data_IF_380200015906
#
_entry.id   IF_380200015906
#
_cell.length_a   1.000
_cell.length_b   1.000
_cell.length_c   1.000
_cell.angle_alpha   90.00
_cell.angle_beta   90.00
_cell.angle_gamma   90.00
#
_symmetry.space_group_name_H-M   'P 1'
#
loop_
_entity.id
_entity.type
_entity.pdbx_description
1 polymer ?
#
# COMPACT_ATOMS: atom_id res chain seq x y z
N UNK A 1 -44.80 -21.76 -3.90
CA UNK A 1 -44.49 -20.43 -4.52
C UNK A 1 -43.39 -19.78 -3.22
N UNK A 2 -43.07 -19.77 -1.51
CA UNK A 2 -42.27 -19.95 -0.99
C UNK A 2 -40.74 -20.12 -1.15
N UNK A 3 -40.70 -21.22 -1.68
CA UNK A 3 -39.46 -21.54 -2.12
C UNK A 3 -38.81 -21.08 -2.98
N UNK A 4 -39.40 -20.81 -4.76
CA UNK A 4 -38.86 -19.88 -5.39
C UNK A 4 -38.35 -18.76 -5.00
N UNK A 5 -39.31 -17.98 -3.72
CA UNK A 5 -38.60 -16.29 -3.67
C UNK A 5 -37.23 -16.60 -2.42
N UNK A 6 -37.46 -17.39 -1.70
CA UNK A 6 -35.86 -17.86 -0.87
C UNK A 6 -34.76 -17.90 -1.32
N UNK A 7 -35.04 -19.25 -2.88
CA UNK A 7 -33.97 -19.12 -3.74
C UNK A 7 -33.03 -17.67 -4.34
N UNK A 8 -34.27 -17.22 -5.01
CA UNK A 8 -33.93 -15.74 -5.89
C UNK A 8 -33.00 -14.39 -4.47
N UNK A 9 -33.33 -14.57 -2.96
CA UNK A 9 -32.75 -14.06 -2.12
C UNK A 9 -31.74 -14.37 -1.74
N UNK A 10 -31.62 -15.73 -2.04
CA UNK A 10 -30.08 -16.12 -1.45
C UNK A 10 -28.76 -16.06 -2.60
N UNK A 11 -29.40 -16.05 -4.05
CA UNK A 11 -28.90 -15.93 -4.96
C UNK A 11 -27.96 -14.81 -4.67
N UNK A 12 -29.03 -13.88 -4.98
CA UNK A 12 -28.82 -11.77 -4.31
C UNK A 12 -27.56 -11.85 -3.46
N UNK A 13 -28.02 -12.22 -2.65
CA UNK A 13 -26.71 -12.06 -1.40
C UNK A 13 -25.51 -12.62 -1.20
N UNK A 14 -25.26 -14.42 -2.59
CA UNK A 14 -24.17 -14.68 -2.58
C UNK A 14 -23.76 -13.77 -3.86
N UNK A 15 -24.26 -13.30 -4.93
CA UNK A 15 -23.49 -12.23 -5.73
C UNK A 15 -23.01 -10.92 -5.46
N UNK A 16 -23.21 -10.27 -4.38
CA UNK A 16 -22.90 -9.36 -3.75
C UNK A 16 -21.42 -9.58 -2.85
N UNK A 17 -21.59 -10.73 -2.06
CA UNK A 17 -20.62 -10.99 -1.53
C UNK A 17 -18.89 -11.44 -2.57
N UNK A 18 -19.58 -11.96 -3.55
CA UNK A 18 -18.31 -12.42 -4.72
C UNK A 18 -17.59 -11.34 -4.95
N UNK A 19 -18.61 -10.18 -5.57
CA UNK A 19 -18.33 -8.63 -6.21
C UNK A 19 -17.11 -7.99 -4.92
N UNK A 20 -17.48 -8.15 -3.61
CA UNK A 20 -16.75 -7.39 -2.74
C UNK A 20 -15.61 -7.86 -2.37
N UNK A 21 -15.37 -9.42 -3.02
CA UNK A 21 -13.96 -10.14 -2.47
C UNK A 21 -12.77 -9.90 -3.52
N UNK A 22 -13.69 -9.79 -5.20
CA UNK A 22 -12.80 -9.75 -6.14
C UNK A 22 -12.04 -8.00 -6.32
N UNK A 23 -13.13 -6.90 -5.36
CA UNK A 23 -12.71 -5.80 -5.54
C UNK A 23 -11.59 -5.52 -4.69
N UNK A 24 -11.55 -6.15 -3.26
CA UNK A 24 -10.47 -5.84 -2.87
C UNK A 24 -8.89 -7.23 -3.26
N UNK A 25 -9.13 -8.11 -3.81
CA UNK A 25 -7.76 -8.65 -4.61
C UNK A 25 -7.49 -8.03 -5.54
N UNK A 26 -8.24 -7.12 -6.14
CA UNK A 26 -7.27 -6.47 -8.07
C UNK A 26 -6.73 -5.27 -7.38
N UNK A 27 -6.49 -4.78 -6.42
CA UNK A 27 -5.87 -3.59 -4.94
C UNK A 27 -4.91 -3.79 -5.00
N UNK A 28 -4.03 -4.71 -5.01
CA UNK A 28 -2.95 -5.18 -4.58
C UNK A 28 -1.91 -5.39 -5.81
N UNK A 29 -2.11 -5.47 -6.71
CA UNK A 29 -1.26 -6.36 -7.82
C UNK A 29 -0.59 -5.61 -8.76
N UNK A 30 -0.50 -4.14 -8.61
CA UNK A 30 -0.13 -3.14 -9.94
C UNK A 30 1.17 -2.41 -9.17
N UNK A 31 2.23 -2.75 -8.04
CA UNK A 31 3.36 -1.17 -8.36
C UNK A 31 4.69 -2.58 -7.99
N UNK A 32 5.01 -3.44 -9.08
CA UNK A 32 6.60 -3.95 -8.97
C UNK A 32 7.02 -3.36 -10.55
N UNK A 33 7.99 -2.28 -10.13
CA UNK A 33 8.76 -1.91 -11.90
C UNK A 33 9.65 -3.05 -11.75
N UNK A 34 9.80 -3.17 -13.14
CA UNK A 34 10.94 -3.98 -13.82
C UNK A 34 11.78 -3.44 -14.32
N UNK A 35 13.40 -3.95 -13.91
CA UNK A 35 14.54 -3.30 -14.15
C UNK A 35 14.93 -4.46 -15.45
N UNK A 36 15.05 -3.31 -16.62
CA UNK A 36 15.91 -3.76 -17.72
C UNK A 36 17.18 -4.42 -17.77
N UNK A 37 17.63 -5.79 -17.16
CA UNK A 37 19.30 -6.10 -17.88
C UNK A 37 19.44 -5.66 -19.04
N UNK A 38 20.47 -4.63 -18.73
CA UNK A 38 21.41 -4.17 -20.31
C UNK A 38 22.57 -5.37 -20.24
N UNK A 39 22.83 -6.17 -21.23
CA UNK A 39 23.49 -7.20 -21.50
C UNK A 39 24.81 -6.89 -21.52
N UNK A 40 25.76 -6.68 -20.22
CA UNK A 40 27.10 -6.36 -20.24
C UNK A 40 28.04 -7.39 -21.86
N UNK A 41 28.46 -6.18 -22.43
CA UNK A 41 29.45 -6.47 -23.67
C UNK A 41 30.90 -6.53 -22.61
N UNK A 42 31.25 -7.60 -22.91
CA UNK A 42 32.91 -7.92 -22.39
C UNK A 42 33.77 -7.15 -23.35
N UNK A 43 34.25 -6.05 -23.24
CA UNK A 43 35.65 -5.06 -23.53
C UNK A 43 36.80 -5.88 -23.72
N UNK A 44 37.09 -6.49 -24.98
CA UNK A 44 38.26 -6.80 -24.86
C UNK A 44 39.49 -6.18 -25.18
N UNK A 45 40.71 -5.63 -24.43
CA UNK A 45 42.00 -5.06 -25.24
C UNK A 45 42.57 -5.58 -26.51
N UNK A 46 42.57 -4.23 -27.77
CA UNK A 46 43.23 -4.77 -29.00
C UNK A 46 44.71 -4.53 -28.14
N UNK A 47 45.79 -5.29 -27.94
CA UNK A 47 46.97 -5.13 -27.91
C UNK A 47 47.97 -4.85 -29.28
N UNK A 48 47.73 -3.37 -29.46
CA UNK A 48 48.58 -2.93 -30.55
C UNK A 48 49.98 -3.16 -30.21
N UNK A 49 50.52 -4.74 -30.35
CA UNK A 49 51.63 -5.16 -29.64
C UNK A 49 51.57 -5.43 -28.31
N UNK A 50 51.30 -6.74 -27.63
CA UNK A 50 51.79 -7.28 -26.36
C UNK A 50 53.25 -6.29 -25.91
N UNK A 51 53.45 -6.51 -24.62
CA UNK A 51 54.33 -6.29 -24.09
C UNK A 51 55.38 -6.27 -24.69
N UNK A 52 56.37 -5.37 -25.10
CA UNK A 52 57.64 -6.05 -25.66
C UNK A 52 58.90 -6.26 -24.44
N UNK A 53 59.03 -7.45 -24.66
CA UNK A 53 59.83 -8.21 -23.93
C UNK A 53 61.34 -7.15 -23.80
N UNK A 54 62.09 -6.96 -23.07
CA UNK A 54 63.50 -6.37 -23.18
C UNK A 54 64.66 -7.29 -23.75
N UNK A 55 65.41 -6.86 -24.66
CA UNK A 55 66.07 -7.69 -25.66
C UNK A 55 67.48 -8.12 -24.60
N UNK A 56 67.75 -9.26 -24.27
CA UNK A 56 68.69 -10.06 -23.42
C UNK A 56 69.82 -9.89 -24.33
N UNK A 57 70.09 -10.31 -25.48
CA UNK A 57 70.98 -10.15 -26.54
C UNK A 57 71.62 -8.18 -26.66
N UNK A 58 70.80 -7.61 -26.31
CA UNK A 58 71.00 -6.14 -26.42
C UNK A 58 71.89 -6.05 -25.19
N UNK A 59 71.61 -6.39 -24.19
CA UNK A 59 72.23 -6.27 -22.87
C UNK A 59 73.29 -7.15 -22.89
N UNK A 60 73.54 -8.29 -23.11
CA UNK A 60 74.88 -8.83 -23.64
C UNK A 60 75.61 -8.29 -24.47
N UNK A 61 75.79 -7.98 -25.45
CA UNK A 61 76.10 -6.98 -26.74
C UNK A 61 76.78 -5.79 -26.06
N UNK A 62 75.73 -5.13 -25.57
CA UNK A 62 76.47 -3.45 -25.49
C UNK A 62 77.00 -3.57 -23.94
N UNK A 63 76.25 -4.07 -23.03
CA UNK A 63 76.84 -4.07 -21.97
C UNK A 63 77.95 -4.78 -21.56
N UNK A 64 77.81 -6.35 -21.86
CA UNK A 64 78.73 -7.42 -21.65
C UNK A 64 78.93 -7.63 -20.12
N UNK A 65 77.82 -7.58 -19.16
CA UNK A 65 77.30 -8.37 -17.97
C UNK A 65 78.69 -9.45 -17.33
N UNK A 66 79.17 -10.15 -18.27
CA UNK A 66 80.25 -11.30 -17.79
C UNK A 66 81.24 -10.96 -17.68
N UNK A 67 81.96 -10.30 -18.91
CA UNK A 67 83.48 -9.27 -19.27
C UNK A 67 83.90 -8.33 -18.07
N UNK A 68 82.77 -7.22 -17.87
CA UNK A 68 82.85 -6.30 -17.16
C UNK A 68 82.66 -6.62 -15.40
N UNK A 69 81.70 -7.37 -15.70
CA UNK A 69 81.93 -8.25 -14.34
C UNK A 69 82.84 -9.02 -13.85
N UNK A 70 83.38 -9.67 -14.70
CA UNK A 70 84.70 -10.52 -14.06
C UNK A 70 86.29 -9.34 -13.96
N UNK A 71 86.01 -7.82 -14.80
CA UNK A 71 86.93 -6.99 -14.58
C UNK A 71 86.77 -6.26 -13.27
N UNK A 72 85.69 -5.77 -12.76
CA UNK A 72 85.42 -5.28 -11.95
C UNK A 72 85.97 -6.14 -10.39
N UNK A 73 85.49 -7.54 -10.25
CA UNK A 73 85.55 -8.17 -9.64
C UNK A 73 87.31 -8.34 -9.17
N UNK A 74 87.48 -8.70 -10.48
CA UNK A 74 89.02 -8.73 -10.88
C UNK A 74 90.06 -7.26 -9.81
N UNK A 75 89.01 -6.38 -9.81
CA UNK A 75 89.83 -5.34 -9.36
C UNK A 75 89.34 -4.70 -7.70
N UNK A 76 88.30 -6.00 -7.21
CA UNK A 76 87.69 -5.65 -5.55
C UNK A 76 87.18 -4.79 -5.81
N UNK A 77 86.08 -4.59 -6.91
CA UNK A 77 85.07 -3.89 -7.07
C UNK A 77 84.00 -4.24 -7.43
N UNK A 78 83.10 -4.44 -6.22
CA UNK A 78 82.90 -3.62 -5.05
C UNK A 78 83.31 -4.53 -3.73
N UNK A 79 83.52 -3.38 -2.94
CA UNK A 79 84.11 -3.67 -1.80
C UNK A 79 82.87 -4.91 -1.00
N UNK A 80 83.70 -5.97 -0.53
CA UNK A 80 82.45 -6.98 0.14
C UNK A 80 81.75 -6.69 0.73
N UNK A 81 81.55 -5.21 1.99
CA UNK A 81 80.90 -4.71 2.31
C UNK A 81 80.25 -3.85 2.14
N UNK A 82 80.53 -3.30 0.69
CA UNK A 82 79.59 -1.93 -0.07
C UNK A 82 78.27 -2.55 -0.18
N UNK A 83 77.23 -1.90 0.12
CA UNK A 83 75.93 -1.78 -0.37
C UNK A 83 75.36 -1.12 -1.61
N UNK A 84 76.20 -1.09 -2.17
CA UNK A 84 76.04 -0.26 -3.36
C UNK A 84 76.46 -1.21 -4.51
N UNK A 85 75.14 -1.01 -5.91
CA UNK A 85 75.70 -1.67 -7.16
C UNK A 85 77.14 -1.48 -7.88
N UNK A 86 77.30 -2.01 -8.32
CA UNK A 86 78.78 -2.11 -9.38
C UNK A 86 78.31 -1.04 -10.52
N UNK A 87 78.97 -0.61 -11.26
CA UNK A 87 78.85 0.27 -12.29
C UNK A 87 77.95 -0.85 -13.26
N UNK A 88 78.45 -1.62 -13.56
CA UNK A 88 77.95 -2.78 -14.81
C UNK A 88 76.64 -3.50 -14.04
N UNK A 89 76.39 -3.18 -13.18
CA UNK A 89 75.08 -3.37 -11.96
C UNK A 89 73.92 -2.28 -12.54
N UNK A 90 74.49 -1.31 -12.14
CA UNK A 90 73.62 0.00 -12.30
C UNK A 90 73.45 -0.14 -13.66
N UNK A 91 73.93 -0.06 -14.55
CA UNK A 91 74.07 -0.09 -15.83
C UNK A 91 72.97 -1.24 -16.41
N UNK A 92 72.88 -2.13 -16.34
CA UNK A 92 72.25 -2.79 -16.42
C UNK A 92 70.29 -2.86 -15.93
N UNK A 93 70.91 -2.11 -14.58
CA UNK A 93 69.28 -1.43 -13.61
C UNK A 93 68.88 -0.68 -14.24
N UNK A 94 69.82 0.42 -14.92
CA UNK A 94 69.36 1.47 -15.70
C UNK A 94 68.68 1.03 -16.55
N UNK A 95 69.09 0.22 -17.79
CA UNK A 95 68.52 0.00 -18.94
C UNK A 95 67.09 -0.59 -18.53
N UNK A 96 67.32 -1.57 -17.62
CA UNK A 96 65.95 -2.36 -17.62
C UNK A 96 64.75 -1.72 -17.21
N UNK A 97 64.59 -0.54 -15.85
CA UNK A 97 63.87 0.44 -15.77
C UNK A 97 63.88 1.44 -16.95
N UNK A 98 64.31 2.38 -17.65
CA UNK A 98 64.27 2.81 -18.72
C UNK A 98 63.17 2.38 -19.45
N UNK A 99 63.95 0.20 -19.87
CA UNK A 99 62.91 -0.37 -20.68
C UNK A 99 61.43 -0.56 -20.27
N UNK A 100 61.36 -0.66 -19.24
CA UNK A 100 59.93 -0.69 -18.58
C UNK A 100 59.04 0.32 -18.33
N UNK A 101 59.84 1.44 -18.10
CA UNK A 101 59.28 2.81 -17.85
C UNK A 101 58.40 3.16 -19.33
N UNK A 102 59.31 3.10 -20.30
CA UNK A 102 58.91 3.07 -21.82
C UNK A 102 58.08 2.34 -22.52
N UNK A 103 57.32 1.00 -21.94
CA UNK A 103 56.45 0.64 -21.60
C UNK A 103 55.36 0.87 -20.88
N UNK A 104 55.43 1.16 -19.80
CA UNK A 104 54.57 2.35 -18.95
C UNK A 104 53.75 3.02 -19.82
N UNK A 105 54.99 4.04 -20.40
CA UNK A 105 54.23 5.25 -21.76
C UNK A 105 53.54 4.91 -22.77
N UNK A 106 53.65 3.61 -23.08
CA UNK A 106 52.41 2.76 -24.27
C UNK A 106 51.01 2.47 -23.79
N UNK A 107 51.19 2.39 -22.24
CA UNK A 107 49.69 1.71 -22.31
C UNK A 107 48.27 2.58 -22.57
N UNK A 108 48.82 4.63 -22.45
CA UNK A 108 47.44 5.24 -22.85
C UNK A 108 47.35 4.74 -24.76
N UNK A 109 48.16 4.27 -25.08
CA UNK A 109 47.83 4.17 -26.57
C UNK A 109 47.18 2.83 -27.03
N UNK A 110 46.51 2.07 -26.14
CA UNK A 110 45.77 1.11 -26.24
C UNK A 110 44.56 1.04 -26.36
N UNK A 111 43.99 0.80 -27.95
CA UNK A 111 42.69 0.96 -28.29
C UNK A 111 41.49 -0.14 -27.78
N UNK A 112 40.42 -0.33 -27.41
CA UNK A 112 39.86 -1.68 -27.14
C UNK A 112 39.34 -2.23 -28.86
N UNK A 113 39.20 -3.29 -28.49
CA UNK A 113 38.35 -4.17 -29.99
C UNK A 113 37.04 -3.78 -29.77
N UNK A 114 36.43 -3.55 -30.58
CA UNK A 114 35.15 -3.24 -30.58
C UNK A 114 34.37 -1.94 -30.44
N UNK A 115 34.95 -1.08 -29.96
CA UNK A 115 34.72 0.27 -30.04
C UNK A 115 34.85 0.88 -31.33
N UNK A 116 33.59 1.48 -31.97
CA UNK A 116 33.50 1.65 -33.22
C UNK A 116 34.17 3.06 -33.64
N UNK A 117 35.16 3.50 -32.33
CA UNK A 117 35.53 4.65 -32.12
C UNK A 117 36.90 5.12 -31.95
N UNK A 118 37.47 3.93 -31.97
CA UNK A 118 39.18 3.86 -31.37
C UNK A 118 39.17 4.40 -29.87
N UNK A 119 38.07 4.42 -29.28
CA UNK A 119 38.50 4.98 -27.94
C UNK A 119 39.58 4.17 -26.71
N UNK A 120 40.18 4.72 -26.28
CA UNK A 120 41.34 5.07 -25.52
C UNK A 120 40.33 3.87 -24.38
N UNK A 121 41.49 2.99 -23.45
CA UNK A 121 41.32 2.77 -22.05
C UNK A 121 40.29 3.77 -21.65
N UNK A 122 41.12 4.79 -21.57
CA UNK A 122 40.59 6.14 -20.22
C UNK A 122 39.38 6.51 -21.06
N UNK A 123 39.26 7.42 -22.28
CA UNK A 123 38.18 7.55 -22.55
C UNK A 123 36.85 6.55 -22.69
N UNK A 124 36.95 5.12 -22.31
CA UNK A 124 35.75 4.19 -21.71
C UNK A 124 36.02 4.03 -20.57
N UNK A 125 36.79 4.30 -19.78
CA UNK A 125 36.17 4.66 -17.98
C UNK A 125 36.02 6.00 -18.25
N UNK A 126 35.78 6.85 -18.80
CA UNK A 126 35.41 8.65 -18.51
C UNK A 126 34.10 8.43 -18.90
N UNK A 127 33.85 7.47 -20.14
CA UNK A 127 32.16 7.09 -20.44
C UNK A 127 31.71 6.44 -19.56
N UNK A 128 32.07 5.55 -19.46
CA UNK A 128 31.25 4.68 -17.92
C UNK A 128 31.00 5.35 -17.18
N UNK A 129 32.01 6.27 -16.41
CA UNK A 129 31.70 7.30 -15.18
C UNK A 129 30.79 7.88 -15.67
N UNK A 130 30.60 9.39 -16.66
CA UNK A 130 29.53 9.74 -16.92
C UNK A 130 28.29 9.21 -17.30
N UNK A 131 28.47 7.95 -17.70
CA UNK A 131 27.05 7.62 -17.59
C UNK A 131 27.13 6.90 -16.74
N UNK A 132 27.52 6.20 -15.22
CA UNK A 132 26.84 6.09 -14.16
C UNK A 132 26.60 7.31 -13.37
N UNK A 133 27.19 8.02 -13.79
CA UNK A 133 26.78 9.55 -12.63
C UNK A 133 25.44 9.96 -13.20
N UNK A 134 25.42 9.78 -14.85
CA UNK A 134 24.03 10.27 -15.84
C UNK A 134 22.95 9.84 -15.89
N UNK A 135 22.76 8.00 -15.26
CA UNK A 135 21.96 7.33 -14.98
C UNK A 135 20.90 7.92 -13.95
N UNK A 136 20.76 8.91 -13.29
CA UNK A 136 19.81 9.08 -12.47
C UNK A 136 19.74 8.65 -11.32
N UNK A 137 20.44 7.82 -11.21
CA UNK A 137 20.53 6.17 -9.99
C UNK A 137 20.26 7.39 -8.61
N UNK A 138 21.13 8.46 -8.27
CA UNK A 138 21.30 9.22 -7.27
C UNK A 138 20.17 9.98 -7.28
N UNK A 139 19.32 10.73 -8.33
CA UNK A 139 18.12 11.09 -8.35
C UNK A 139 17.22 10.46 -8.17
N UNK A 140 17.11 9.31 -8.79
CA UNK A 140 16.23 8.10 -7.79
C UNK A 140 16.22 7.46 -6.36
N UNK A 141 17.47 7.42 -6.22
CA UNK A 141 17.82 7.54 -4.65
C UNK A 141 17.30 8.26 -3.66
N UNK A 142 17.55 9.47 -4.15
CA UNK A 142 16.72 10.92 -3.49
C UNK A 142 15.51 11.31 -3.18
N UNK A 143 14.71 10.58 -4.38
CA UNK A 143 12.97 10.61 -4.67
C UNK A 143 12.88 9.55 -3.76
N UNK A 144 13.17 8.80 -3.94
CA UNK A 144 12.98 7.53 -2.53
C UNK A 144 13.01 7.62 -1.24
N UNK A 145 13.97 8.30 -1.25
CA UNK A 145 14.31 9.10 -0.13
C UNK A 145 13.29 9.65 0.53
N UNK A 146 12.80 10.52 0.12
CA UNK A 146 12.12 11.72 0.18
C UNK A 146 10.19 11.21 0.43
N UNK A 147 10.02 10.28 -0.64
CA UNK A 147 9.21 9.63 -0.59
C UNK A 147 8.49 9.09 0.67
N UNK A 148 9.54 8.03 1.15
CA UNK A 148 9.98 7.35 2.16
C UNK A 148 9.78 8.22 3.73
N UNK A 149 10.17 9.09 3.64
CA UNK A 149 10.29 9.94 4.59
C UNK A 149 9.19 10.70 4.51
N UNK A 150 8.07 11.18 3.91
CA UNK A 150 6.76 11.43 4.09
C UNK A 150 5.78 10.47 4.34
N UNK A 151 6.20 9.44 3.98
CA UNK A 151 4.67 8.17 4.68
C UNK A 151 5.11 7.94 6.03
N UNK A 152 6.70 8.16 6.28
CA UNK A 152 6.86 7.82 7.75
C UNK A 152 6.29 8.91 8.43
N UNK A 153 6.81 10.29 7.93
CA UNK A 153 6.03 11.09 8.71
C UNK A 153 4.22 11.38 8.66
N UNK A 154 3.87 11.33 7.55
CA UNK A 154 2.57 10.74 7.44
C UNK A 154 1.59 9.60 8.21
N UNK A 155 2.48 8.25 8.75
CA UNK A 155 1.44 7.49 9.68
C UNK A 155 2.32 7.64 11.27
N UNK A 156 3.29 8.50 11.39
CA UNK A 156 3.39 8.87 12.78
C UNK A 156 2.05 10.67 12.79
N UNK A 157 2.08 10.82 12.10
CA UNK A 157 1.18 11.88 12.14
C UNK A 157 -0.58 11.14 12.38
N UNK A 158 -1.00 10.52 11.53
CA UNK A 158 -2.18 9.57 11.54
C UNK A 158 -2.30 8.70 13.03
N UNK A 159 -1.05 8.20 13.49
CA UNK A 159 -1.04 7.84 15.02
C UNK A 159 -1.33 8.89 15.72
N UNK A 160 -0.34 9.89 16.24
CA UNK A 160 -0.71 10.78 16.76
C UNK A 160 -2.21 11.77 17.10
N UNK A 161 -2.86 11.93 15.44
CA UNK A 161 -4.11 12.70 15.56
C UNK A 161 -4.98 11.21 16.15
N UNK A 162 -5.12 9.72 15.76
CA UNK A 162 -5.48 8.97 16.62
C UNK A 162 -5.72 8.95 17.95
N UNK A 163 -4.96 9.09 18.47
CA UNK A 163 -4.23 9.06 19.91
C UNK A 163 -5.37 10.28 20.31
N UNK A 164 -5.11 12.07 20.20
CA UNK A 164 -5.62 12.81 19.98
C UNK A 164 -7.20 12.80 20.05
N UNK A 165 -7.70 12.29 19.00
CA UNK A 165 -9.15 11.75 18.79
C UNK A 165 -9.88 10.34 20.20
N UNK A 166 -8.67 10.10 20.24
CA UNK A 166 -9.17 8.91 21.31
C UNK A 166 -9.32 9.71 22.94
N UNK A 167 -8.06 10.63 23.05
CA UNK A 167 -7.97 11.00 24.30
C UNK A 167 -9.52 11.89 24.44
N UNK A 168 -9.62 13.04 23.56
CA UNK A 168 -11.22 13.64 23.00
C UNK A 168 -12.41 13.07 23.32
N UNK A 169 -12.46 11.54 22.69
CA UNK A 169 -13.43 10.86 22.91
C UNK A 169 -13.70 10.31 24.58
N UNK A 170 -12.36 9.72 25.06
CA UNK A 170 -12.66 9.62 26.74
C UNK A 170 -12.86 10.54 27.19
N UNK A 171 -12.53 12.00 27.34
CA UNK A 171 -12.70 13.06 28.12
C UNK A 171 -14.21 13.37 27.70
N UNK A 172 -14.86 13.34 26.45
CA UNK A 172 -16.17 13.61 26.41
C UNK A 172 -17.13 12.54 26.93
N UNK A 173 -16.71 11.51 26.69
CA UNK A 173 -17.27 10.24 27.98
C UNK A 173 -17.41 10.65 29.37
N UNK A 174 -16.24 10.88 29.68
CA UNK A 174 -16.31 10.99 31.45
C UNK A 174 -17.16 12.30 31.33
N UNK A 175 -17.41 13.71 30.81
CA UNK A 175 -18.01 14.93 30.98
C UNK A 175 -19.51 13.93 30.45
N UNK A 176 -19.68 13.68 29.93
CA UNK A 176 -21.36 13.13 29.65
C UNK A 176 -22.00 12.21 31.08
N UNK A 177 -20.84 11.37 31.56
CA UNK A 177 -21.40 10.39 32.45
C UNK A 177 -21.42 11.01 33.72
N UNK A 178 -20.78 12.21 33.80
CA UNK A 178 -20.65 13.56 34.97
C UNK A 178 -21.88 14.17 35.04
N UNK A 179 -22.29 14.52 33.83
CA UNK A 179 -23.31 15.43 33.22
C UNK A 179 -24.87 14.45 33.82
N UNK A 180 -25.04 13.46 33.49
CA UNK A 180 -25.87 12.29 33.71
C UNK A 180 -25.68 11.71 34.90
N UNK A 181 -24.88 12.04 35.46
CA UNK A 181 -25.16 11.01 37.11
C UNK A 181 -24.93 9.25 36.57
N UNK A 182 -24.41 8.99 35.70
CA UNK A 182 -24.39 8.01 35.12
C UNK A 182 -23.01 7.04 36.39
N UNK A 183 -23.06 5.97 36.81
CA UNK A 183 -22.27 5.48 37.87
C UNK A 183 -21.11 5.44 37.07
N UNK A 184 -20.13 6.07 37.05
CA UNK A 184 -18.57 6.05 36.10
C UNK A 184 -17.92 4.18 36.37
N UNK A 185 -17.83 3.62 35.22
CA UNK A 185 -17.98 2.37 35.13
C UNK A 185 -18.13 1.12 34.83
N UNK A 186 -19.86 1.31 34.35
CA UNK A 186 -20.83 0.64 33.24
C UNK A 186 -19.98 -0.10 31.97
N UNK A 187 -19.96 -0.85 31.78
CA UNK A 187 -18.95 -1.08 30.49
C UNK A 187 -20.54 -0.73 29.19
N UNK A 188 -20.64 -0.33 28.00
CA UNK A 188 -20.88 -0.37 26.93
C UNK A 188 -22.19 -1.78 26.94
N UNK A 189 -23.57 -1.86 27.32
CA UNK A 189 -24.09 -2.89 27.03
C UNK A 189 -24.44 -3.29 25.53
N UNK A 190 -23.37 -4.19 24.76
CA UNK A 190 -23.80 -4.60 23.72
C UNK A 190 -25.21 -4.85 23.55
N UNK A 191 -25.57 -4.36 22.68
CA UNK A 191 -27.40 -4.56 22.17
C UNK A 191 -27.00 -6.20 21.99
N UNK A 192 -27.58 -6.74 23.15
CA UNK A 192 -27.56 -8.65 22.70
C UNK A 192 -28.00 -9.08 21.49
N UNK A 193 -27.41 -9.83 21.02
CA UNK A 193 -27.80 -10.34 19.59
C UNK A 193 -29.33 -10.81 19.52
N UNK A 194 -29.64 -11.53 21.17
CA UNK A 194 -30.95 -11.86 21.43
C UNK A 194 -31.60 -10.92 21.00
N UNK A 195 -31.61 -9.59 21.92
CA UNK A 195 -32.77 -8.68 22.08
C UNK A 195 -32.79 -7.98 20.26
N UNK A 196 -32.02 -7.64 19.56
CA UNK A 196 -32.26 -7.73 18.17
C UNK A 196 -33.24 -8.54 17.13
N UNK A 197 -32.51 -10.02 17.80
CA UNK A 197 -33.53 -11.06 16.84
C UNK A 197 -34.91 -10.96 17.31
N UNK A 198 -35.10 -11.09 18.79
CA UNK A 198 -36.85 -10.23 19.13
C UNK A 198 -37.41 -9.48 18.52
N UNK A 199 -36.83 -8.45 19.04
CA UNK A 199 -37.36 -6.88 17.51
C UNK A 199 -37.88 -7.09 15.87
N UNK A 200 -37.03 -8.26 15.37
CA UNK A 200 -37.46 -8.38 14.61
C UNK A 200 -38.59 -9.56 14.42
N UNK A 201 -38.49 -10.48 15.51
CA UNK A 201 -39.30 -11.48 15.74
C UNK A 201 -41.31 -11.16 16.07
N UNK A 202 -40.89 -9.91 16.72
CA UNK A 202 -42.43 -9.00 17.41
C UNK A 202 -43.19 -8.75 15.96
N UNK A 203 -43.02 -7.71 15.09
CA UNK A 203 -44.12 -7.38 13.91
C UNK A 203 -43.78 -8.87 12.65
N UNK A 204 -43.18 -9.84 13.09
CA UNK A 204 -43.81 -11.24 12.04
C UNK A 204 -44.60 -11.90 12.74
N UNK A 205 -44.72 -11.93 13.92
CA UNK A 205 -46.10 -12.74 14.79
C UNK A 205 -46.95 -11.85 14.72
N UNK A 206 -46.84 -10.73 14.96
CA UNK A 206 -47.82 -9.40 14.79
C UNK A 206 -48.55 -9.46 13.37
N UNK A 207 -47.50 -9.16 12.37
CA UNK A 207 -48.40 -9.47 11.17
C UNK A 207 -48.79 -10.84 10.23
N UNK A 208 -48.30 -11.87 11.01
CA UNK A 208 -49.13 -13.28 10.42
C UNK A 208 -50.44 -13.40 11.50
N UNK A 209 -50.45 -13.02 12.84
CA UNK A 209 -51.76 -13.02 13.27
C UNK A 209 -53.03 -11.80 12.50
N UNK A 210 -52.75 -10.86 12.31
CA UNK A 210 -53.33 -9.73 12.07
C UNK A 210 -53.84 -10.65 10.54
N UNK A 211 -53.14 -11.01 9.73
CA UNK A 211 -53.65 -11.88 8.64
C UNK A 211 -54.43 -13.11 8.47
N UNK A 212 -54.03 -13.72 9.52
CA UNK A 212 -54.83 -14.82 10.32
C UNK A 212 -56.42 -14.06 10.46
N UNK A 213 -56.36 -13.45 11.34
CA UNK A 213 -57.44 -12.62 11.44
C UNK A 213 -58.54 -12.07 10.79
N UNK A 214 -58.25 -11.41 9.55
CA UNK A 214 -58.53 -10.68 8.84
C UNK A 214 -59.07 -11.52 7.54
N UNK A 215 -57.77 -13.00 7.13
CA UNK A 215 -58.87 -14.30 6.88
C UNK A 215 -59.74 -14.65 7.11
N UNK A 216 -60.22 -14.59 8.60
CA UNK A 216 -61.33 -15.29 8.95
C UNK A 216 -62.63 -14.49 9.04
N UNK A 217 -62.40 -13.09 9.29
CA UNK A 217 -63.10 -12.02 9.07
C UNK A 217 -63.71 -12.00 7.25
N UNK A 218 -62.84 -11.77 6.49
CA UNK A 218 -63.01 -11.92 5.39
C UNK A 218 -63.69 -13.33 4.28
N UNK A 219 -63.15 -14.28 4.59
CA UNK A 219 -63.49 -15.57 4.42
C UNK A 219 -64.89 -15.81 3.83
N UNK A 220 -65.93 -15.43 5.01
CA UNK A 220 -67.05 -15.53 4.98
C UNK A 220 -68.11 -14.58 4.30
N UNK A 221 -67.19 -13.43 3.76
CA UNK A 221 -68.21 -11.66 3.26
C UNK A 221 -67.41 -11.51 2.07
N UNK A 222 -66.24 -12.28 1.11
CA UNK A 222 -65.91 -11.62 -0.42
C UNK A 222 -66.30 -12.53 -1.33
N UNK A 223 -66.64 -11.56 -1.80
CA UNK A 223 -67.06 -12.22 -3.32
C UNK A 223 -66.32 -13.22 -4.33
N UNK A 224 -65.35 -12.94 -4.48
CA UNK A 224 -64.35 -13.91 -4.82
C UNK A 224 -64.21 -14.89 -3.79
N UNK A 225 -64.18 -15.44 -3.10
CA UNK A 225 -64.13 -16.76 -2.32
C UNK A 225 -63.04 -16.72 -1.52
N UNK A 226 -62.35 -17.86 -1.21
CA UNK A 226 -61.15 -18.08 -0.36
C UNK A 226 -59.94 -17.37 -0.82
N UNK A 227 -59.69 -17.31 -1.83
CA UNK A 227 -58.28 -16.78 -2.41
C UNK A 227 -58.36 -15.42 -3.09
N UNK A 228 -59.33 -14.13 -2.90
CA UNK A 228 -59.72 -13.19 -2.76
C UNK A 228 -59.34 -12.67 -1.47
N UNK A 229 -60.33 -13.39 -0.47
CA UNK A 229 -60.25 -13.08 1.12
C UNK A 229 -58.79 -12.92 1.72
N UNK A 230 -58.09 -14.23 1.00
CA UNK A 230 -56.28 -14.26 1.14
C UNK A 230 -55.89 -13.18 0.92
N UNK A 231 -55.62 -12.66 -0.34
CA UNK A 231 -55.35 -11.98 -0.70
C UNK A 231 -55.34 -9.95 0.19
N UNK A 232 -56.74 -9.99 -0.02
CA UNK A 232 -57.32 -8.60 0.27
C UNK A 232 -56.68 -9.09 2.18
N UNK A 233 -56.94 -9.53 3.01
CA UNK A 233 -56.21 -9.99 4.03
C UNK A 233 -54.55 -9.70 4.35
N UNK A 234 -54.07 -10.31 3.72
CA UNK A 234 -52.73 -9.89 3.24
C UNK A 234 -52.54 -8.25 2.91
N UNK A 235 -53.30 -7.76 1.97
CA UNK A 235 -53.07 -6.26 1.87
C UNK A 235 -53.08 -5.41 3.07
N UNK A 236 -53.89 -6.01 3.61
CA UNK A 236 -54.97 -5.47 5.31
C UNK A 236 -53.86 -5.32 6.12
N UNK A 237 -53.16 -6.19 6.53
CA UNK A 237 -52.20 -6.71 7.11
C UNK A 237 -51.23 -6.03 6.72
N UNK A 238 -50.36 -5.57 5.73
CA UNK A 238 -49.40 -4.75 5.55
C UNK A 238 -49.64 -3.60 5.50
N UNK A 239 -50.91 -3.01 5.31
CA UNK A 239 -50.78 -1.73 5.44
C UNK A 239 -50.93 -1.40 7.53
N UNK A 240 -51.46 -2.44 7.59
CA UNK A 240 -51.82 -2.57 9.13
C UNK A 240 -50.25 -2.57 10.03
N UNK A 241 -49.59 -3.54 9.87
CA UNK A 241 -48.65 -3.96 11.10
C UNK A 241 -47.39 -3.19 10.12
N UNK A 242 -47.22 -3.80 8.69
CA UNK A 242 -45.82 -2.91 8.66
C UNK A 242 -45.86 -0.97 8.52
N UNK A 243 -47.22 -0.51 8.44
CA UNK A 243 -47.35 0.79 8.48
C UNK A 243 -47.10 1.39 10.30
N UNK A 244 -47.30 0.55 11.11
CA UNK A 244 -47.59 0.56 12.76
C UNK A 244 -46.24 0.23 13.14
N UNK A 245 -45.59 -0.50 12.41
CA UNK A 245 -44.07 -0.44 12.15
C UNK A 245 -42.96 0.62 12.65
N UNK A 246 -43.48 0.89 11.02
CA UNK A 246 -42.77 2.34 10.53
C UNK A 246 -42.69 3.57 10.96
N UNK A 247 -43.82 3.34 11.91
CA UNK A 247 -44.58 4.64 12.25
C UNK A 247 -43.73 3.90 13.54
N UNK A 248 -43.98 3.53 14.36
CA UNK A 248 -43.23 2.98 15.64
C UNK A 248 -41.74 3.08 15.54
N UNK A 249 -40.94 2.43 14.92
CA UNK A 249 -39.37 2.49 14.81
C UNK A 249 -39.41 3.74 13.99
N UNK A 250 -39.72 4.37 13.56
CA UNK A 250 -39.42 6.16 13.08
C UNK A 250 -39.15 7.09 14.24
N UNK A 251 -40.72 6.87 14.62
CA UNK A 251 -41.13 8.23 15.23
C UNK A 251 -40.91 7.81 16.61
N UNK A 252 -41.01 6.95 17.36
CA UNK A 252 -40.72 6.26 18.46
C UNK A 252 -39.34 6.55 19.30
N UNK A 253 -38.60 5.80 17.95
CA UNK A 253 -37.14 5.83 18.45
C UNK A 253 -35.94 7.41 17.93
N UNK A 254 -37.16 8.25 17.39
CA UNK A 254 -36.41 9.57 17.54
C UNK A 254 -37.38 10.22 18.35
N UNK A 255 -38.61 10.34 19.03
CA UNK A 255 -39.17 10.64 20.12
C UNK A 255 -38.45 10.21 21.78
N UNK A 256 -38.21 8.65 21.65
CA UNK A 256 -37.84 8.14 23.07
C UNK A 256 -36.09 8.39 23.19
N UNK A 257 -35.32 8.31 22.18
CA UNK A 257 -34.35 8.02 21.89
C UNK A 257 -33.68 9.92 21.89
N UNK A 258 -33.59 10.69 22.64
CA UNK A 258 -32.99 11.80 21.83
C UNK A 258 -31.21 11.92 21.91
N UNK A 259 -31.05 10.81 21.42
CA UNK A 259 -29.45 11.38 20.55
C UNK A 259 -29.48 12.51 20.12
N UNK A 260 -28.16 13.31 20.41
CA UNK A 260 -28.03 14.89 20.51
C UNK A 260 -27.82 15.26 18.92
N UNK A 261 -28.75 15.72 18.50
CA UNK A 261 -29.28 16.59 17.65
C UNK A 261 -30.34 17.62 17.79
N UNK A 262 -29.59 18.16 19.04
CA UNK A 262 -29.86 19.95 19.00
C UNK A 262 -30.15 20.55 18.01
N UNK A 263 -29.25 20.62 16.72
CA UNK A 263 -28.82 21.08 15.56
C UNK A 263 -29.92 22.38 15.85
N UNK A 264 -29.81 23.97 16.19
CA UNK A 264 -29.89 24.79 16.06
C UNK A 264 -30.12 25.10 14.39
N UNK A 265 -31.29 25.13 14.11
CA UNK A 265 -31.65 25.92 12.43
C UNK A 265 -32.22 26.83 12.76
N UNK A 266 -31.70 27.93 12.40
CA UNK A 266 -32.26 29.60 12.52
C UNK A 266 -32.37 30.18 13.81
N UNK A 267 -31.62 29.47 14.84
CA UNK A 267 -32.38 30.42 16.31
C UNK A 267 -33.07 29.89 17.39
N UNK A 268 -33.93 29.25 16.70
CA UNK A 268 -35.07 28.63 17.02
C UNK A 268 -34.86 27.17 17.43
N UNK A 269 -35.53 26.93 18.63
CA UNK A 269 -35.54 25.43 19.20
C UNK A 269 -36.94 24.89 18.55
N UNK A 270 -36.06 24.50 17.44
CA UNK A 270 -37.03 23.72 16.68
C UNK A 270 -37.63 22.07 17.26
N UNK A 271 -38.92 21.94 18.25
CA UNK A 271 -39.19 20.80 18.62
C UNK A 271 -39.09 19.84 17.53
N UNK A 272 -39.08 18.67 17.63
CA UNK A 272 -39.31 17.57 16.54
C UNK A 272 -40.71 17.25 16.82
N UNK A 273 -41.04 17.75 17.78
CA UNK A 273 -42.75 17.53 17.63
C UNK A 273 -43.30 18.56 16.44
N UNK A 274 -42.76 19.40 16.16
CA UNK A 274 -43.26 20.13 14.71
C UNK A 274 -42.87 19.25 13.40
N UNK A 275 -42.02 18.00 13.27
CA UNK A 275 -41.75 17.39 12.29
C UNK A 275 -42.50 16.39 12.31
N UNK A 276 -42.30 15.57 13.10
CA UNK A 276 -43.00 13.91 13.56
C UNK A 276 -44.53 14.23 13.90
N UNK A 277 -44.78 15.35 14.59
CA UNK A 277 -46.52 15.07 14.93
C UNK A 277 -47.24 15.36 13.89
N UNK A 278 -47.15 16.07 13.07
CA UNK A 278 -47.97 15.77 11.86
C UNK A 278 -47.89 14.39 11.14
N UNK A 279 -47.17 13.97 10.96
CA UNK A 279 -46.96 12.62 10.19
C UNK A 279 -47.84 11.78 11.40
N UNK A 280 -47.31 11.45 12.47
CA UNK A 280 -47.89 10.74 13.44
C UNK A 280 -49.86 11.00 13.33
N UNK A 281 -50.49 12.22 13.76
CA UNK A 281 -51.71 13.00 13.02
C UNK A 281 -52.53 12.23 11.93
N UNK A 282 -51.46 12.12 10.60
CA UNK A 282 -52.08 11.67 9.73
C UNK A 282 -52.35 10.22 10.12
N UNK A 283 -51.11 9.19 10.63
CA UNK A 283 -51.31 7.80 10.39
C UNK A 283 -52.19 7.44 11.99
N UNK A 284 -52.77 8.21 12.45
CA UNK A 284 -53.97 8.05 13.82
C UNK A 284 -54.87 8.10 12.93
N UNK A 285 -55.35 9.19 12.19
CA UNK A 285 -56.21 9.20 11.19
C UNK A 285 -56.81 7.94 10.13
N UNK A 286 -55.15 7.70 9.63
CA UNK A 286 -55.68 6.67 7.93
C UNK A 286 -55.95 5.28 9.26
N UNK A 287 -55.36 4.96 10.40
CA UNK A 287 -55.78 4.12 11.50
C UNK A 287 -56.90 4.02 11.99
N UNK A 288 -57.56 5.23 12.40
CA UNK A 288 -58.67 5.29 12.43
C UNK A 288 -60.29 5.29 11.79
N UNK A 289 -59.53 5.68 10.57
CA UNK A 289 -60.17 5.50 9.33
C UNK A 289 -60.57 4.08 8.28
N UNK A 290 -59.19 3.65 8.21
CA UNK A 290 -58.81 2.06 8.05
C UNK A 290 -59.71 0.78 8.64
N UNK A 291 -60.12 1.06 10.08
CA UNK A 291 -60.19 0.43 10.78
C UNK A 291 -62.20 0.47 11.49
N UNK A 292 -62.22 1.68 11.29
CA UNK A 292 -64.36 1.88 11.65
C UNK A 292 -65.13 1.11 10.20
#
# INVERSE_FOLDING_TARGET
>A
MTETLMMVMAGVLAAVLIYLIYQHISKNKDNVPSFKNTKKQIVQLRPAQSWQSINSDFINKYIDPKENGKREGAREHPRSEAANLTQTERDVYTTISSHYEKQLNRIPDFTLIGSEDNRTLEDEIHFQRETFETNGYEEERMSMKGKWNIQVEHFFGKVRQARYDQDEAEQALNDFQIDNKIAVGREPMSASKIGSFIKILIPVILFVTEIYLNFNALAENTPGGLLEARYLSFVIASINVGLSFLVGYLILTHLINPVDATKKIGGVKSSRFFIYGPVLAVYLFILTYINS
#
